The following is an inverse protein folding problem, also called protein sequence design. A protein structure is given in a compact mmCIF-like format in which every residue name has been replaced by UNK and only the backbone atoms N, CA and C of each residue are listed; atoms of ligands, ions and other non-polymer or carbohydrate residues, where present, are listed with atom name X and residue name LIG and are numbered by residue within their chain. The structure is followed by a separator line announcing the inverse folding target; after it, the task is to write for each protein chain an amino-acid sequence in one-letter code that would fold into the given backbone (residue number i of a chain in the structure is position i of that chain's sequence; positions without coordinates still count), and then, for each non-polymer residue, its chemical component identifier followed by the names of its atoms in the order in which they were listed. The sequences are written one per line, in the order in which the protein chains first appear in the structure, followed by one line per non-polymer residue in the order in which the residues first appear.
data_IF_782615601242
#
_entry.id   IF_782615601242
#
_cell.length_a   1.000
_cell.length_b   1.000
_cell.length_c   1.000
_cell.angle_alpha   90.00
_cell.angle_beta   90.00
_cell.angle_gamma   90.00
#
_symmetry.space_group_name_H-M   'P 1'
#
loop_
_entity.id
_entity.type
_entity.pdbx_description
1 polymer ?
#
# COMPACT_ATOMS: atom_id res chain seq x y z
N UNK A 1 10.35 7.05 -15.68
CA UNK A 1 10.10 5.69 -14.20
C UNK A 1 9.04 6.08 -13.56
N UNK A 2 8.04 4.90 -13.84
CA UNK A 2 7.24 4.97 -12.95
C UNK A 2 7.14 4.23 -11.11
N UNK A 3 7.04 5.54 -10.54
CA UNK A 3 6.76 5.50 -9.04
C UNK A 3 5.40 5.22 -8.55
N UNK A 4 4.87 3.86 -8.53
CA UNK A 4 3.80 3.67 -7.46
C UNK A 4 4.34 3.93 -5.74
N UNK A 5 3.28 5.10 -5.33
CA UNK A 5 3.55 5.29 -4.12
C UNK A 5 2.62 5.12 -2.88
N UNK A 6 2.95 4.06 -2.31
CA UNK A 6 2.57 3.67 -1.04
C UNK A 6 1.80 4.68 -0.19
N UNK A 7 0.38 4.72 -0.05
CA UNK A 7 -0.12 5.76 1.57
C UNK A 7 -0.77 4.24 2.29
N UNK A 8 -0.30 4.46 3.45
CA UNK A 8 -0.92 3.65 4.48
C UNK A 8 -2.08 4.55 5.10
N UNK A 9 -3.46 4.86 5.30
CA UNK A 9 -4.35 5.84 5.77
C UNK A 9 -4.95 5.00 6.88
N UNK A 10 -4.65 5.63 8.26
CA UNK A 10 -4.89 5.19 9.40
C UNK A 10 -6.13 6.33 10.16
N UNK A 11 -7.38 5.54 10.00
CA UNK A 11 -8.76 5.56 10.44
C UNK A 11 -8.97 5.55 11.71
N UNK A 12 -9.03 6.72 12.50
CA UNK A 12 -9.05 6.70 14.26
C UNK A 12 -10.61 6.78 14.24
N UNK A 13 -10.46 5.34 14.83
CA UNK A 13 -11.92 4.50 15.46
C UNK A 13 -12.03 4.67 17.40
N UNK A 14 -12.76 5.34 17.50
CA UNK A 14 -12.63 5.38 19.07
C UNK A 14 -12.92 4.19 19.63
N UNK A 15 -12.49 4.36 20.67
CA UNK A 15 -12.76 2.78 22.05
C UNK A 15 -12.74 1.37 22.02
N UNK A 16 -11.96 0.96 22.65
CA UNK A 16 -12.21 -0.21 23.68
C UNK A 16 -10.20 -0.28 23.97
N UNK A 17 -10.72 -0.57 25.36
CA UNK A 17 -9.01 -0.63 26.28
C UNK A 17 -7.88 -1.98 25.47
N UNK A 18 -7.63 -1.75 24.35
CA UNK A 18 -6.96 -2.67 23.45
C UNK A 18 -5.50 -1.58 23.20
N UNK A 19 -4.70 -2.22 23.11
CA UNK A 19 -2.92 -1.53 22.44
C UNK A 19 -3.45 -1.01 21.80
N UNK A 20 -3.62 0.31 21.67
CA UNK A 20 -4.24 1.89 20.31
C UNK A 20 -2.91 1.94 19.39
N UNK A 21 -2.29 1.45 18.61
CA UNK A 21 -1.12 1.61 17.80
C UNK A 21 -1.27 2.46 16.34
N UNK A 22 -0.73 3.37 16.16
CA UNK A 22 -0.67 3.61 14.57
C UNK A 22 -0.88 2.77 13.58
N UNK A 23 -0.56 2.59 12.26
CA UNK A 23 -0.49 1.77 11.00
C UNK A 23 1.39 1.29 11.22
N UNK A 24 1.62 -0.05 11.34
CA UNK A 24 3.00 -0.42 11.30
C UNK A 24 2.92 -1.70 10.02
N UNK A 25 4.01 -1.32 8.97
CA UNK A 25 4.31 -2.14 8.10
C UNK A 25 4.81 -3.92 8.72
N UNK A 26 4.27 -4.45 7.80
CA UNK A 26 4.20 -6.09 8.37
C UNK A 26 4.71 -6.65 7.07
N UNK A 27 4.80 -6.19 5.84
CA UNK A 27 5.26 -6.15 4.43
C UNK A 27 5.61 -5.00 4.14
N UNK A 28 6.45 -4.66 3.96
CA UNK A 28 7.46 -3.51 2.83
C UNK A 28 6.95 -4.08 1.45
N UNK A 29 6.13 -2.66 0.59
CA UNK A 29 6.57 -2.85 -0.92
C UNK A 29 7.93 -2.93 -0.95
N UNK A 30 8.63 -3.52 -2.30
CA UNK A 30 9.90 -3.32 -2.91
C UNK A 30 9.56 -1.73 -3.62
N UNK A 31 10.86 -1.21 -3.17
CA UNK A 31 10.75 0.00 -3.68
C UNK A 31 11.17 0.52 -5.25
N UNK A 32 11.84 -0.85 -5.78
CA UNK A 32 11.54 -1.03 -7.22
C UNK A 32 11.07 -2.30 -7.55
N UNK A 33 10.52 -2.39 -9.08
CA UNK A 33 9.74 -3.73 -9.51
C UNK A 33 10.38 -3.68 -10.86
N UNK A 34 10.90 -4.62 -11.20
CA UNK A 34 11.50 -5.20 -12.18
C UNK A 34 10.39 -6.15 -12.86
N UNK A 35 9.85 -5.56 -13.78
CA UNK A 35 9.07 -6.36 -14.35
C UNK A 35 9.46 -7.63 -16.37
N UNK A 36 8.80 -9.05 -15.90
CA UNK A 36 9.55 -9.43 -17.24
C UNK A 36 7.77 -9.35 -18.35
N UNK A 37 7.93 -8.92 -19.31
CA UNK A 37 7.07 -9.21 -20.36
C UNK A 37 6.12 -10.26 -20.51
N UNK A 38 7.13 -11.46 -20.25
CA UNK A 38 6.34 -12.91 -20.15
C UNK A 38 5.54 -13.13 -18.95
N UNK A 39 6.22 -12.55 -17.47
CA UNK A 39 5.44 -13.41 -16.19
C UNK A 39 5.15 -12.41 -15.36
N UNK A 40 5.31 -10.76 -15.65
CA UNK A 40 4.47 -10.00 -14.86
C UNK A 40 5.51 -9.62 -13.94
N UNK A 41 4.86 -8.92 -13.05
CA UNK A 41 5.48 -8.91 -11.67
C UNK A 41 4.33 -8.63 -10.51
N UNK A 42 4.63 -8.76 -9.40
CA UNK A 42 3.74 -8.30 -8.46
C UNK A 42 4.21 -7.83 -7.18
N UNK A 43 3.81 -6.02 -6.67
CA UNK A 43 4.04 -5.68 -5.30
C UNK A 43 3.21 -6.30 -4.27
N UNK A 44 3.44 -6.60 -3.24
CA UNK A 44 2.72 -7.19 -1.89
C UNK A 44 2.91 -6.28 -1.11
N UNK A 45 1.86 -5.66 -0.01
CA UNK A 45 2.20 -4.95 0.79
C UNK A 45 0.89 -4.84 2.14
N UNK A 46 1.65 -5.40 3.30
CA UNK A 46 0.82 -5.45 4.69
C UNK A 46 0.95 -4.32 5.39
N UNK A 47 -0.01 -4.12 6.38
CA UNK A 47 -0.10 -3.54 8.20
C UNK A 47 -0.82 -3.87 8.68
N UNK A 48 -0.16 -3.59 9.98
CA UNK A 48 -1.39 -3.45 11.11
C UNK A 48 -1.69 -2.84 11.54
N UNK A 49 -2.42 -2.60 12.55
CA UNK A 49 -2.59 -1.42 13.58
C UNK A 49 -3.99 -1.52 14.72
N UNK A 50 -4.05 -0.43 15.77
CA UNK A 50 -5.74 -1.11 16.32
C UNK A 50 -6.03 0.26 16.52
N UNK A 51 -7.16 1.03 15.64
CA UNK A 51 -8.02 0.44 14.67
C UNK A 51 -7.08 -0.36 13.21
N UNK A 52 -8.06 -1.67 12.70
CA UNK A 52 -7.20 -2.49 11.67
C UNK A 52 -6.72 -1.54 10.65
N UNK A 53 -6.32 -1.29 10.20
CA UNK A 53 -5.35 -0.02 8.71
C UNK A 53 -6.52 -0.43 7.70
N UNK A 54 -6.32 0.42 6.96
CA UNK A 54 -6.59 0.33 5.53
C UNK A 54 -5.86 0.72 4.58
N UNK A 55 -4.97 -0.44 3.45
CA UNK A 55 -4.00 -0.27 2.57
C UNK A 55 -4.64 0.14 1.53
N UNK A 56 -4.04 0.76 0.63
CA UNK A 56 -4.86 1.54 -0.87
C UNK A 56 -3.32 1.92 -1.85
N UNK A 57 -3.28 1.65 -3.06
CA UNK A 57 -2.41 1.59 -3.87
C UNK A 57 -2.81 3.30 -4.64
N UNK A 58 -1.83 4.12 -4.50
CA UNK A 58 -2.06 5.59 -5.14
C UNK A 58 -1.07 5.36 -6.17
N UNK A 59 -1.41 6.64 -6.86
CA UNK A 59 0.03 6.77 -7.94
C UNK A 59 0.46 8.28 -7.58
N UNK A 60 0.90 8.24 -8.32
CA UNK A 60 1.88 9.42 -8.02
C UNK A 60 0.96 10.84 -7.77
N UNK A 61 0.15 11.25 -8.51
CA UNK A 61 -0.78 12.52 -8.52
C UNK A 61 -2.26 12.26 -7.50
N UNK A 62 -1.60 10.88 -6.42
CA UNK A 62 -2.61 11.04 -5.31
C UNK A 62 -3.83 9.96 -5.52
N UNK A 63 -4.04 9.40 -6.50
CA UNK A 63 -5.54 8.83 -7.01
C UNK A 63 -5.25 6.87 -6.49
N UNK A 64 -5.85 6.87 -6.52
CA UNK A 64 -5.87 5.03 -6.32
C UNK A 64 -5.81 4.74 -7.86
N UNK A 65 -4.74 3.51 -7.31
CA UNK A 65 -4.56 2.65 -8.81
C UNK A 65 -5.68 1.79 -9.20
N UNK A 66 -6.28 2.40 -10.25
CA UNK A 66 -7.12 1.07 -10.66
C UNK A 66 -6.57 0.82 -12.42
N UNK A 67 -5.56 1.07 -12.79
CA UNK A 67 -4.46 0.71 -13.68
C UNK A 67 -3.28 1.46 -13.87
N UNK A 68 -2.18 0.46 -14.11
CA UNK A 68 -1.18 1.44 -14.06
C UNK A 68 -0.73 1.90 -15.65
N UNK A 69 -1.00 3.15 -15.79
CA UNK A 69 -0.45 3.36 -17.56
C UNK A 69 0.96 3.09 -17.85
N UNK A 70 0.95 2.07 -19.17
CA UNK A 70 2.06 1.35 -19.59
C UNK A 70 2.88 0.47 -18.92
N UNK A 71 1.97 -0.45 -18.28
CA UNK A 71 2.43 -1.62 -18.01
C UNK A 71 1.74 -2.46 -19.26
N UNK A 72 2.10 -3.21 -20.29
CA UNK A 72 1.79 -3.73 -21.61
C UNK A 72 1.96 -5.37 -21.20
#
# INVERSE_FOLDING_TARGET
MFQILLFIQGKDQQSVHSQTHGPVYLLEPSAQLTFSNTTGSQVSCAAHGSPNPQVEWLLHDGKTVTSVPGLR
#
